data_IF_466843789415
#
_entry.id   IF_466843789415
#
_cell.length_a   1.000
_cell.length_b   1.000
_cell.length_c   1.000
_cell.angle_alpha   90.00
_cell.angle_beta   90.00
_cell.angle_gamma   90.00
#
_symmetry.space_group_name_H-M   'P 1'
#
loop_
_entity.id
_entity.type
_entity.pdbx_description
1 polymer ?
#
# COMPACT_ATOMS: atom_id res chain seq x y z
N UNK A 1 5.86 -11.07 3.84
CA UNK A 1 5.69 -9.48 3.54
C UNK A 1 6.95 -9.51 3.27
N UNK A 2 7.19 -8.39 2.34
CA UNK A 2 8.67 -7.88 1.43
C UNK A 2 9.03 -6.61 1.83
N UNK A 3 10.10 -6.23 1.88
CA UNK A 3 10.10 -4.99 1.74
C UNK A 3 11.05 -4.23 0.84
N UNK A 4 10.71 -3.62 0.28
CA UNK A 4 11.12 -3.19 -0.73
C UNK A 4 12.16 -1.57 -0.54
N UNK A 5 13.50 -1.76 -0.64
CA UNK A 5 14.39 -0.34 -0.13
C UNK A 5 15.47 0.26 -0.99
N UNK A 6 15.72 1.10 -0.76
CA UNK A 6 17.09 1.88 -1.56
C UNK A 6 16.84 3.02 -2.24
N UNK A 7 17.18 3.78 -3.32
CA UNK A 7 17.43 5.19 -3.73
C UNK A 7 15.91 5.15 -4.40
N UNK A 8 15.96 6.54 -4.77
CA UNK A 8 14.64 6.69 -5.45
C UNK A 8 15.00 6.63 -6.66
N UNK A 9 14.00 6.29 -7.97
CA UNK A 9 14.46 6.02 -9.28
C UNK A 9 14.61 4.23 -9.74
N UNK A 10 14.96 3.83 -8.62
CA UNK A 10 15.56 2.40 -8.43
C UNK A 10 13.99 1.28 -8.89
N UNK A 11 12.86 1.84 -9.19
CA UNK A 11 11.50 1.08 -10.10
C UNK A 11 10.73 0.32 -9.06
N UNK A 12 11.23 0.13 -7.68
CA UNK A 12 10.47 -0.15 -6.57
C UNK A 12 8.62 -0.26 -6.79
N UNK A 13 8.52 0.93 -7.26
CA UNK A 13 7.00 1.11 -7.29
C UNK A 13 6.68 0.73 -8.76
N UNK A 14 7.48 0.59 -9.54
CA UNK A 14 6.79 0.04 -11.06
C UNK A 14 6.96 -1.44 -10.77
N UNK A 15 7.77 -1.91 -10.15
CA UNK A 15 8.24 -3.70 -9.94
C UNK A 15 7.02 -4.23 -9.00
N UNK A 16 6.20 -3.55 -8.44
CA UNK A 16 5.21 -3.62 -7.16
C UNK A 16 3.96 -3.53 -8.26
N UNK A 17 4.10 -2.81 -9.26
CA UNK A 17 2.63 -2.51 -9.82
C UNK A 17 2.98 -3.76 -11.28
N UNK A 18 3.90 -4.03 -11.86
CA UNK A 18 4.40 -5.23 -12.37
C UNK A 18 3.74 -7.17 -11.76
N UNK A 19 4.01 -6.83 -10.64
CA UNK A 19 4.11 -8.06 -10.47
C UNK A 19 2.44 -8.34 -9.94
N UNK A 20 1.56 -7.26 -9.22
CA UNK A 20 0.37 -6.80 -9.64
C UNK A 20 -0.65 -7.18 -10.41
N UNK A 21 -0.17 -6.62 -11.93
CA UNK A 21 -0.65 -7.36 -13.66
C UNK A 21 -0.29 -8.20 -13.83
N UNK A 22 0.90 -8.75 -13.24
CA UNK A 22 1.27 -10.15 -13.57
C UNK A 22 0.67 -11.57 -12.99
N UNK A 23 0.14 -11.34 -11.73
CA UNK A 23 -0.28 -12.31 -10.74
C UNK A 23 -2.06 -11.81 -10.64
N UNK A 24 -2.79 -11.27 -11.64
CA UNK A 24 -4.13 -10.71 -12.17
C UNK A 24 -4.88 -10.52 -10.05
N UNK A 25 -3.47 -9.90 -9.36
CA UNK A 25 -3.79 -9.57 -8.18
C UNK A 25 -4.47 -8.11 -7.63
N UNK A 26 -5.01 -7.89 -7.36
CA UNK A 26 -5.33 -6.10 -6.83
C UNK A 26 -4.31 -5.70 -5.75
N UNK A 27 -3.58 -4.52 -6.47
CA UNK A 27 -2.66 -3.94 -5.67
C UNK A 27 -3.40 -2.96 -5.16
N UNK A 28 -3.44 -2.92 -3.86
CA UNK A 28 -3.73 -1.94 -2.48
C UNK A 28 -2.63 -0.75 -2.51
N UNK A 29 -2.34 0.19 -2.75
CA UNK A 29 -1.72 0.95 -2.33
C UNK A 29 -2.25 1.69 -1.48
N UNK A 30 -1.48 2.06 -0.24
CA UNK A 30 -1.63 2.74 0.79
C UNK A 30 -0.45 3.31 0.72
N UNK A 31 -0.15 4.87 1.28
CA UNK A 31 0.46 5.47 2.17
C UNK A 31 0.88 5.68 3.49
N UNK A 32 1.37 6.15 3.92
CA UNK A 32 1.24 6.43 5.22
C UNK A 32 0.56 7.74 5.57
N UNK A 33 1.37 8.55 5.30
CA UNK A 33 0.15 9.89 4.93
C UNK A 33 -1.51 9.41 4.64
N UNK A 34 -2.03 8.87 3.88
CA UNK A 34 -3.40 8.89 3.73
C UNK A 34 -3.81 7.99 5.28
N UNK A 35 -2.95 7.20 6.17
CA UNK A 35 -3.67 6.46 7.24
C UNK A 35 -3.27 7.74 8.51
N UNK A 36 -2.49 8.97 8.29
CA UNK A 36 -2.55 9.62 8.93
C UNK A 36 -3.77 10.75 8.91
N UNK A 37 -5.21 10.49 10.01
CA UNK A 37 -6.27 11.53 9.81
C UNK A 37 -5.85 12.72 11.00
N UNK A 38 -6.45 13.58 10.91
CA UNK A 38 -6.53 14.71 11.68
C UNK A 38 -7.33 14.29 12.83
N UNK A 39 -8.44 12.93 13.12
CA UNK A 39 -9.39 12.71 13.72
C UNK A 39 -8.93 11.25 14.38
N UNK A 40 -8.59 11.16 15.69
CA UNK A 40 -8.19 10.16 16.52
C UNK A 40 -9.32 8.84 16.18
N UNK A 41 -8.25 7.55 15.49
CA UNK A 41 -9.24 6.51 15.74
C UNK A 41 -9.83 6.26 13.88
N UNK A 42 -9.72 7.20 13.34
CA UNK A 42 -10.24 7.25 11.54
C UNK A 42 -9.02 6.51 11.12
N UNK A 43 -7.99 7.02 10.98
CA UNK A 43 -6.82 6.10 10.84
C UNK A 43 -6.94 4.75 10.88
N UNK A 44 -7.11 4.21 11.95
CA UNK A 44 -7.40 2.59 12.22
C UNK A 44 -8.46 1.91 11.97
N UNK A 45 -9.24 2.72 12.06
CA UNK A 45 -10.88 1.90 10.82
C UNK A 45 -10.63 1.68 9.76
N UNK A 46 -10.04 3.04 8.72
CA UNK A 46 -9.51 2.80 7.38
C UNK A 46 -8.44 1.33 7.26
N UNK A 47 -7.29 1.25 8.39
CA UNK A 47 -6.62 0.46 7.82
C UNK A 47 -7.76 -1.00 7.91
N UNK A 48 -8.22 -1.43 9.39
CA UNK A 48 -9.42 -2.66 9.42
C UNK A 48 -9.91 -2.78 7.99
N UNK A 49 -10.49 -1.58 7.14
CA UNK A 49 -11.18 -1.90 6.36
C UNK A 49 -10.59 -2.30 5.04
N UNK A 50 -9.48 -1.62 4.81
CA UNK A 50 -8.36 -2.10 3.65
C UNK A 50 -7.64 -3.55 3.67
N UNK A 51 -8.00 -4.35 5.11
CA UNK A 51 -7.95 -5.45 5.64
C UNK A 51 -8.64 -6.54 5.27
N UNK A 52 -9.73 -5.58 5.30
CA UNK A 52 -11.45 -6.85 5.65
C UNK A 52 -11.88 -6.44 3.58
N UNK A 53 -11.15 -5.61 2.92
CA UNK A 53 -11.27 -5.57 1.43
C UNK A 53 -10.25 -6.09 0.44
N UNK A 54 -9.13 -6.40 1.14
CA UNK A 54 -8.07 -7.42 0.61
C UNK A 54 -7.96 -8.62 0.75
#
# INVERSE_FOLDING_TARGET
GVLLYGPPGTGKTLLARAVAHHTDCTFIRVSGSELVQKYIGEGSRMVRELFVMA
#
